data_IF_159639625646
#
_entry.id   IF_159639625646
#
_cell.length_a   1.000
_cell.length_b   1.000
_cell.length_c   1.000
_cell.angle_alpha   90.00
_cell.angle_beta   90.00
_cell.angle_gamma   90.00
#
_symmetry.space_group_name_H-M   'P 1'
#
loop_
_entity.id
_entity.type
_entity.pdbx_description
1 polymer ?
#
# COMPACT_ATOMS: atom_id res chain seq x y z
N UNK A 1 13.68 13.28 7.12
CA UNK A 1 14.19 13.77 6.26
C UNK A 1 14.14 15.66 6.69
N UNK A 2 14.96 15.82 7.28
CA UNK A 2 15.13 17.59 7.74
C UNK A 2 14.59 18.50 6.55
N UNK A 3 14.06 19.90 6.17
CA UNK A 3 13.78 20.45 5.48
C UNK A 3 14.86 21.14 5.25
N UNK A 4 15.43 21.87 6.18
CA UNK A 4 16.69 22.97 6.28
C UNK A 4 18.01 22.19 5.58
N UNK A 5 18.86 21.28 5.39
CA UNK A 5 19.68 20.46 5.39
C UNK A 5 19.57 19.46 4.66
N UNK A 6 18.44 18.54 4.50
CA UNK A 6 18.50 17.42 3.79
C UNK A 6 18.77 16.23 4.61
N UNK A 7 19.61 16.21 5.98
CA UNK A 7 19.28 15.16 7.05
C UNK A 7 18.58 14.24 7.21
N UNK A 8 18.86 12.77 6.91
CA UNK A 8 17.83 11.84 6.83
C UNK A 8 18.32 10.72 7.66
N UNK A 9 17.17 10.15 8.92
CA UNK A 9 17.01 9.21 9.84
C UNK A 9 16.08 8.21 9.34
N UNK A 10 16.90 6.84 9.25
CA UNK A 10 16.02 5.86 9.00
C UNK A 10 15.45 5.01 10.27
N UNK A 11 14.55 4.51 10.25
CA UNK A 11 13.93 3.42 11.16
C UNK A 11 13.66 2.22 10.57
N UNK A 12 13.68 1.32 11.03
CA UNK A 12 13.34 -0.04 10.96
C UNK A 12 11.82 -0.67 11.37
N UNK A 13 10.97 -0.83 10.88
CA UNK A 13 9.83 -1.35 12.07
C UNK A 13 9.42 -2.58 11.28
N UNK A 14 9.59 -4.06 11.92
CA UNK A 14 8.76 -5.17 11.23
C UNK A 14 7.36 -5.23 11.62
N UNK A 15 6.43 -5.69 10.97
CA UNK A 15 5.02 -5.83 10.33
C UNK A 15 4.39 -6.88 10.02
N UNK A 16 3.65 -7.56 10.24
CA UNK A 16 2.95 -8.57 9.82
C UNK A 16 1.97 -8.58 8.41
N UNK A 17 1.36 -7.12 8.49
CA UNK A 17 0.15 -6.26 8.00
C UNK A 17 0.59 -4.95 7.87
N UNK A 18 -0.22 -4.50 6.74
CA UNK A 18 -0.64 -2.97 6.14
C UNK A 18 -1.64 -1.87 6.30
N UNK A 19 -1.76 -1.68 7.29
CA UNK A 19 -3.24 -1.03 7.91
C UNK A 19 -3.42 0.63 7.37
N UNK A 20 -4.57 0.32 5.83
CA UNK A 20 -4.13 1.23 5.00
C UNK A 20 -5.46 2.06 5.86
N UNK A 21 -5.03 3.44 5.11
CA UNK A 21 -6.62 4.45 5.09
C UNK A 21 -7.22 4.36 3.87
N UNK A 22 -8.44 4.79 4.23
CA UNK A 22 -9.39 5.42 2.87
C UNK A 22 -9.62 6.40 2.63
N UNK A 23 -9.00 6.63 1.18
CA UNK A 23 -9.08 8.30 1.12
C UNK A 23 -10.26 8.95 0.72
N UNK A 24 -10.51 9.66 1.68
CA UNK A 24 -11.69 10.64 1.92
C UNK A 24 -12.18 11.15 0.32
N UNK A 25 -13.04 11.16 -0.09
CA UNK A 25 -13.88 11.83 -1.46
C UNK A 25 -13.31 13.26 -1.71
N UNK A 26 -12.95 13.90 -0.77
CA UNK A 26 -12.79 15.50 -0.53
C UNK A 26 -10.96 15.22 -0.64
N UNK A 27 -10.64 14.95 -0.76
CA UNK A 27 -8.76 14.38 -1.16
C UNK A 27 -8.95 14.30 -2.78
N UNK A 28 -9.69 15.35 -3.82
CA UNK A 28 -9.23 14.93 -5.15
C UNK A 28 -7.62 15.35 -5.14
N UNK A 29 -7.36 14.67 -6.49
CA UNK A 29 -5.98 14.90 -6.81
C UNK A 29 -5.82 16.53 -6.88
N UNK A 30 -4.88 17.19 -5.96
CA UNK A 30 -4.29 18.56 -6.12
C UNK A 30 -3.84 18.14 -7.84
N UNK A 31 -3.85 18.98 -8.01
CA UNK A 31 -3.10 19.18 -9.46
C UNK A 31 -1.77 19.63 -9.43
N UNK A 32 -0.65 18.55 -10.21
CA UNK A 32 1.03 19.44 -10.35
C UNK A 32 0.64 20.15 -11.21
N UNK A 33 1.34 21.23 -10.74
CA UNK A 33 1.20 22.60 -11.35
C UNK A 33 2.18 22.53 -12.69
N UNK A 34 1.40 22.65 -13.86
CA UNK A 34 1.70 22.92 -15.08
C UNK A 34 3.36 22.92 -15.63
N UNK A 35 3.51 21.53 -16.46
CA UNK A 35 4.58 21.70 -17.83
C UNK A 35 3.90 21.01 -18.60
N UNK A 36 3.23 21.02 -19.62
CA UNK A 36 3.13 21.05 -21.20
C UNK A 36 4.21 19.91 -22.09
N UNK A 37 4.04 19.05 -22.31
CA UNK A 37 4.15 18.00 -23.26
C UNK A 37 2.99 17.04 -23.85
N UNK A 38 3.29 16.52 -24.74
CA UNK A 38 2.65 15.82 -25.93
C UNK A 38 1.69 14.07 -25.64
N UNK A 39 0.50 14.09 -25.98
CA UNK A 39 0.21 12.35 -26.17
C UNK A 39 1.09 11.20 -26.56
N UNK A 40 0.73 10.20 -26.27
CA UNK A 40 0.41 9.14 -27.49
C UNK A 40 -0.68 8.15 -26.10
N UNK A 41 -1.52 7.34 -27.48
CA UNK A 41 -2.55 6.74 -27.20
C UNK A 41 -2.52 5.45 -26.18
N UNK A 42 -3.22 5.05 -25.27
CA UNK A 42 -3.73 4.03 -24.74
C UNK A 42 -4.83 3.82 -24.34
N UNK A 43 -5.84 2.92 -24.66
CA UNK A 43 -7.07 2.76 -23.87
C UNK A 43 -6.92 2.26 -22.33
N UNK A 44 -7.25 3.55 -21.69
CA UNK A 44 -7.32 3.69 -20.77
C UNK A 44 -8.87 3.31 -20.17
N UNK A 45 -9.42 2.33 -19.40
CA UNK A 45 -10.61 2.65 -18.62
C UNK A 45 -10.99 3.53 -17.95
N UNK A 46 -11.64 4.66 -17.93
CA UNK A 46 -12.12 5.54 -17.42
C UNK A 46 -12.41 5.56 -15.45
N UNK A 47 -11.26 5.67 -15.12
CA UNK A 47 -11.06 5.27 -13.51
C UNK A 47 -12.01 7.05 -12.86
N UNK A 48 -13.82 6.34 -13.02
CA UNK A 48 -14.38 7.61 -12.27
C UNK A 48 -13.49 8.70 -11.04
N UNK A 49 -13.56 9.61 -11.18
CA UNK A 49 -12.35 10.55 -10.46
C UNK A 49 -12.88 10.48 -8.90
N UNK A 50 -13.43 9.85 -7.92
CA UNK A 50 -13.93 9.60 -6.86
C UNK A 50 -14.05 8.37 -6.37
N UNK A 51 -13.75 7.32 -6.90
CA UNK A 51 -13.33 6.19 -6.38
C UNK A 51 -12.09 5.38 -5.71
N UNK A 52 -12.25 5.01 -4.39
CA UNK A 52 -10.93 4.75 -3.81
C UNK A 52 -10.20 3.33 -3.54
N UNK A 53 -9.31 3.09 -4.57
CA UNK A 53 -8.17 2.19 -5.07
C UNK A 53 -7.62 1.51 -3.93
N UNK A 54 -7.03 0.46 -4.12
CA UNK A 54 -6.16 -0.32 -3.15
C UNK A 54 -4.47 0.63 -3.21
N UNK A 55 -4.46 0.70 -4.58
CA UNK A 55 -3.37 1.48 -5.21
C UNK A 55 -2.83 2.99 -4.15
N UNK A 56 -4.04 3.77 -4.63
CA UNK A 56 -4.26 5.29 -3.96
C UNK A 56 -4.08 5.38 -2.62
N UNK A 57 -4.71 3.85 -1.90
CA UNK A 57 -3.79 3.44 -0.51
C UNK A 57 -3.32 3.43 0.31
N UNK A 58 -1.75 2.41 -0.57
CA UNK A 58 -0.51 2.35 -0.85
C UNK A 58 0.10 3.83 -0.85
N UNK A 59 -0.15 4.35 -2.04
CA UNK A 59 0.19 5.80 -2.76
C UNK A 59 0.60 6.52 -1.21
N UNK A 60 -0.79 6.93 -0.74
CA UNK A 60 -0.96 7.73 0.46
C UNK A 60 -0.21 7.11 1.58
N UNK A 61 -0.05 5.97 1.76
CA UNK A 61 0.54 5.37 2.69
C UNK A 61 2.22 5.93 2.79
N UNK A 62 2.52 5.71 1.43
CA UNK A 62 4.17 6.09 0.89
C UNK A 62 4.59 6.89 0.68
N UNK A 63 2.94 8.12 0.51
CA UNK A 63 3.56 9.39 0.17
C UNK A 63 4.39 9.79 1.51
N UNK A 64 5.07 11.31 1.18
CA UNK A 64 5.97 12.17 2.03
C UNK A 64 4.92 12.86 2.56
N UNK A 65 4.78 12.84 3.79
CA UNK A 65 3.80 13.81 4.47
C UNK A 65 5.10 14.80 5.22
N UNK A 66 4.35 16.00 5.72
CA UNK A 66 4.79 17.22 7.12
C UNK A 66 4.99 16.59 8.18
N UNK A 67 5.85 16.91 8.81
CA UNK A 67 5.22 16.48 10.42
C UNK A 67 4.49 17.87 11.44
N UNK A 68 3.80 17.75 11.95
CA UNK A 68 2.87 19.20 11.98
C UNK A 68 3.88 19.93 12.96
N UNK A 69 3.59 21.51 13.42
CA UNK A 69 4.42 22.46 13.32
C UNK A 69 4.64 22.12 15.30
N UNK A 70 4.11 21.43 15.73
CA UNK A 70 3.82 20.63 16.95
C UNK A 70 4.69 19.44 17.34
N UNK A 71 5.22 19.14 15.99
CA UNK A 71 5.86 17.80 15.74
C UNK A 71 7.02 17.55 15.16
N UNK A 72 7.97 18.86 15.39
CA UNK A 72 9.57 18.95 14.83
C UNK A 72 10.72 18.24 15.68
N UNK A 73 10.77 17.71 14.66
CA UNK A 73 12.12 16.89 14.40
C UNK A 73 13.88 17.70 14.81
N UNK A 74 14.26 16.51 15.76
CA UNK A 74 15.25 17.64 16.31
C UNK A 74 16.73 17.13 15.51
N UNK A 75 17.18 18.00 14.36
CA UNK A 75 18.10 17.46 13.40
C UNK A 75 19.50 17.57 13.90
N UNK A 76 20.16 16.16 14.03
CA UNK A 76 20.81 16.09 14.33
C UNK A 76 22.51 16.90 13.88
N UNK A 77 22.13 17.35 12.36
CA UNK A 77 23.27 17.70 11.52
C UNK A 77 22.87 19.42 12.16
N UNK A 78 21.54 20.37 12.12
CA UNK A 78 21.25 21.41 12.60
C UNK A 78 21.71 21.92 13.86
N UNK A 79 21.36 20.72 14.41
CA UNK A 79 21.17 20.55 16.39
C UNK A 79 20.26 21.76 16.72
N UNK A 80 19.53 21.82 16.17
CA UNK A 80 17.99 22.14 16.38
C UNK A 80 17.05 21.84 16.15
N UNK A 81 15.61 22.02 16.71
CA UNK A 81 14.13 21.24 16.04
C UNK A 81 13.56 22.01 14.76
N UNK A 82 13.56 21.02 13.82
CA UNK A 82 13.31 21.43 12.22
C UNK A 82 12.04 21.32 12.17
N UNK A 83 10.84 21.44 10.79
CA UNK A 83 10.38 20.90 10.12
C UNK A 83 10.87 19.89 9.02
N UNK A 84 10.39 18.50 9.60
CA UNK A 84 11.02 17.41 8.44
C UNK A 84 9.80 16.95 7.67
N UNK A 85 9.71 16.06 6.87
CA UNK A 85 9.47 15.20 6.08
C UNK A 85 9.39 13.27 6.59
N UNK A 86 8.41 12.79 6.98
CA UNK A 86 8.45 11.58 7.06
C UNK A 86 7.75 10.77 6.14
N UNK A 87 8.52 9.49 5.48
CA UNK A 87 8.02 8.89 4.45
C UNK A 87 8.39 7.39 4.91
N UNK A 88 6.84 6.68 4.54
CA UNK A 88 6.92 5.54 4.67
C UNK A 88 7.42 4.50 3.72
N UNK A 89 8.15 3.21 3.25
CA UNK A 89 8.35 2.69 2.50
C UNK A 89 8.98 1.47 2.53
N UNK A 90 8.83 0.01 1.86
CA UNK A 90 8.71 -1.36 2.22
C UNK A 90 10.48 -1.45 2.10
N UNK A 91 11.00 -2.32 2.81
CA UNK A 91 12.55 -2.84 3.03
C UNK A 91 12.27 -4.38 2.06
N UNK A 92 11.48 -4.72 2.96
CA UNK A 92 11.50 -6.47 2.13
C UNK A 92 9.73 -6.55 2.23
N UNK A 93 9.27 -7.28 1.17
CA UNK A 93 8.41 -8.06 0.78
C UNK A 93 7.81 -9.38 1.54
N UNK A 94 7.31 -9.63 2.24
CA UNK A 94 6.56 -11.14 2.98
C UNK A 94 6.06 -12.22 1.82
N UNK A 95 6.05 -12.94 2.20
CA UNK A 95 5.59 -13.83 0.76
C UNK A 95 4.16 -13.53 1.07
N UNK A 96 3.48 -13.67 1.41
CA UNK A 96 2.04 -13.36 1.75
C UNK A 96 2.12 -11.80 2.56
N UNK A 97 1.50 -10.61 1.22
CA UNK A 97 0.87 -9.35 2.15
C UNK A 97 -0.21 -9.46 2.41
N UNK A 98 -0.46 -9.15 4.04
CA UNK A 98 -2.05 -8.78 4.45
C UNK A 98 -2.31 -7.16 4.41
N UNK A 99 -3.12 -6.83 3.64
CA UNK A 99 -3.82 -5.36 3.88
C UNK A 99 -5.14 -4.98 4.58
N UNK A 100 -5.28 -4.61 5.31
CA UNK A 100 -6.00 -4.08 6.43
C UNK A 100 -6.81 -2.65 6.20
N UNK A 101 -7.79 -2.50 5.45
CA UNK A 101 -8.40 -1.60 5.04
C UNK A 101 -9.23 -0.55 6.61
N UNK A 102 -8.66 0.30 7.12
CA UNK A 102 -9.06 0.96 8.32
C UNK A 102 -10.59 1.78 8.01
N UNK A 103 -11.97 0.71 8.05
CA UNK A 103 -13.38 1.29 7.45
C UNK A 103 -13.98 1.62 8.97
N UNK A 104 -13.10 2.24 9.64
CA UNK A 104 -13.27 3.46 10.65
C UNK A 104 -12.84 4.52 10.65
N UNK A 105 -13.90 5.61 11.22
CA UNK A 105 -13.61 7.15 11.52
C UNK A 105 -14.20 7.68 12.78
N UNK A 106 -13.39 8.14 13.58
CA UNK A 106 -13.68 8.70 14.94
C UNK A 106 -14.35 10.08 14.94
N UNK A 107 -15.27 10.61 14.87
CA UNK A 107 -15.56 12.29 15.25
C UNK A 107 -15.46 12.61 16.47
N UNK A 108 -14.38 13.51 16.98
CA UNK A 108 -14.15 14.01 18.08
C UNK A 108 -15.48 14.89 18.63
N UNK A 109 -15.77 15.49 17.88
CA UNK A 109 -17.03 16.54 17.99
C UNK A 109 -18.29 15.73 18.68
N UNK A 110 -18.90 14.62 18.13
CA UNK A 110 -19.92 13.48 18.07
C UNK A 110 -19.41 12.50 19.27
N UNK A 111 -17.50 12.73 19.80
CA UNK A 111 -17.49 11.50 20.32
C UNK A 111 -18.20 10.27 20.12
N UNK A 112 -18.20 10.32 18.85
CA UNK A 112 -18.93 8.72 18.26
C UNK A 112 -18.08 8.30 17.09
N UNK A 113 -17.68 6.72 16.66
CA UNK A 113 -16.97 6.26 16.14
C UNK A 113 -18.02 5.96 14.89
N UNK A 114 -17.98 5.58 13.68
CA UNK A 114 -18.88 4.53 12.58
C UNK A 114 -17.95 3.76 11.93
N UNK A 115 -18.85 3.23 11.04
CA UNK A 115 -17.99 2.16 9.90
C UNK A 115 -17.59 2.55 8.41
N UNK A 116 -16.97 3.08 8.00
CA UNK A 116 -16.92 3.31 6.78
C UNK A 116 -17.08 2.22 5.46
N UNK A 117 -18.49 2.07 4.99
CA UNK A 117 -18.80 1.33 4.25
C UNK A 117 -18.61 1.23 2.74
N UNK A 118 -17.67 2.85 2.21
CA UNK A 118 -17.71 3.00 1.10
C UNK A 118 -16.71 2.13 0.16
N UNK A 119 -17.50 1.66 -0.95
CA UNK A 119 -16.35 0.81 -2.10
C UNK A 119 -15.16 1.27 -2.46
N UNK A 120 -14.17 0.67 -2.33
CA UNK A 120 -13.25 0.64 -2.78
C UNK A 120 -12.58 -0.47 -3.84
N UNK A 121 -12.39 -0.02 -4.64
CA UNK A 121 -11.51 -0.86 -5.84
C UNK A 121 -10.05 -1.81 -5.58
N UNK A 122 -10.20 -2.99 -5.55
CA UNK A 122 -8.83 -4.00 -5.48
C UNK A 122 -8.77 -4.23 -6.44
N UNK A 123 -7.33 -4.80 -6.90
CA UNK A 123 -6.98 -5.57 -8.47
C UNK A 123 -6.87 -6.97 -7.52
N UNK A 124 -6.67 -7.85 -8.88
CA UNK A 124 -6.25 -9.50 -8.78
C UNK A 124 -4.71 -9.16 -8.86
N UNK A 125 -4.57 -8.96 -9.54
CA UNK A 125 -2.55 -8.73 -9.59
C UNK A 125 -1.76 -7.51 -9.14
N UNK A 126 -1.21 -7.56 -8.31
CA UNK A 126 -0.69 -5.97 -7.52
C UNK A 126 0.63 -6.18 -7.94
N UNK A 127 1.34 -4.71 -8.33
CA UNK A 127 2.46 -4.62 -8.46
C UNK A 127 3.13 -3.88 -7.04
N UNK A 128 4.26 -4.45 -6.18
CA UNK A 128 4.43 -3.54 -5.32
C UNK A 128 5.96 -2.72 -5.30
N UNK A 129 6.31 -2.77 -6.36
CA UNK A 129 7.67 -2.23 -6.91
C UNK A 129 7.55 -0.54 -6.66
N UNK A 130 6.60 0.07 -7.11
CA UNK A 130 6.27 1.64 -6.48
C UNK A 130 6.82 2.06 -4.81
N UNK A 131 6.24 0.83 -4.59
CA UNK A 131 6.41 1.34 -2.67
C UNK A 131 7.33 0.56 -2.19
N UNK A 132 8.43 0.47 -2.61
CA UNK A 132 9.86 -0.50 -2.08
C UNK A 132 10.95 0.78 -1.62
N UNK A 133 11.65 0.78 -0.58
CA UNK A 133 12.45 2.00 -0.41
C UNK A 133 13.55 1.84 -1.48
N UNK A 134 13.80 1.16 -2.15
CA UNK A 134 14.57 1.03 -3.46
C UNK A 134 14.37 1.80 -4.15
N UNK A 135 13.25 1.70 -5.10
CA UNK A 135 12.25 2.30 -6.25
C UNK A 135 11.92 3.73 -5.49
N UNK A 136 12.00 3.83 -4.41
CA UNK A 136 11.83 5.58 -3.76
C UNK A 136 12.59 6.30 -3.68
N UNK A 137 13.54 5.82 -3.15
CA UNK A 137 15.20 6.59 -3.39
C UNK A 137 15.76 6.77 -4.85
N UNK A 138 15.56 5.83 -5.66
CA UNK A 138 16.33 5.63 -7.23
C UNK A 138 15.17 6.51 -7.73
N UNK A 139 14.00 6.73 -7.71
CA UNK A 139 12.82 8.22 -7.85
C UNK A 139 13.36 9.68 -8.17
N UNK A 140 13.85 9.56 -6.52
CA UNK A 140 14.33 10.77 -5.73
C UNK A 140 15.52 11.10 -7.02
N UNK A 141 17.12 10.43 -6.51
CA UNK A 141 17.99 10.55 -6.51
C UNK A 141 18.52 10.03 -7.67
N UNK A 142 17.60 10.24 -8.19
CA UNK A 142 18.53 8.56 -10.12
C UNK A 142 19.32 7.70 -9.58
N UNK A 143 20.20 7.20 -10.09
CA UNK A 143 21.59 6.55 -10.24
C UNK A 143 22.86 7.03 -9.30
N UNK A 144 22.36 8.25 -8.73
CA UNK A 144 23.02 8.84 -7.94
C UNK A 144 23.02 8.62 -6.17
N UNK A 145 23.11 7.42 -6.35
CA UNK A 145 22.79 6.59 -4.68
C UNK A 145 24.83 6.73 -4.21
N UNK A 146 24.96 8.56 -3.52
CA UNK A 146 26.05 8.11 -2.55
C UNK A 146 25.58 7.67 -1.84
N UNK A 147 26.35 6.43 -1.23
CA UNK A 147 26.71 5.30 0.07
C UNK A 147 26.43 6.27 0.96
N UNK A 148 25.26 6.10 1.47
CA UNK A 148 25.19 7.33 3.34
C UNK A 148 25.59 6.39 4.12
N UNK A 149 26.46 6.49 4.94
CA UNK A 149 27.15 5.82 6.13
C UNK A 149 27.61 4.39 5.93
N UNK A 150 28.46 4.14 6.03
CA UNK A 150 29.26 3.89 7.26
C UNK A 150 29.30 2.24 7.75
N UNK A 151 29.18 1.19 6.80
CA UNK A 151 30.03 0.35 7.34
C UNK A 151 31.12 -0.28 5.61
N UNK A 152 32.64 -0.43 6.00
CA UNK A 152 33.25 -0.82 4.37
C UNK A 152 33.05 -1.70 3.93
N UNK A 153 32.24 -2.33 3.37
CA UNK A 153 32.30 -3.60 2.30
C UNK A 153 31.38 -3.47 1.20
N UNK A 154 30.76 -2.30 0.63
CA UNK A 154 30.08 -2.32 -0.41
C UNK A 154 30.55 -3.11 -1.51
N UNK A 155 31.09 -4.12 -1.43
CA UNK A 155 30.99 -4.98 -2.76
C UNK A 155 29.97 -5.53 -3.57
N UNK A 156 29.53 -5.20 -4.68
CA UNK A 156 28.52 -5.39 -5.41
C UNK A 156 27.61 -7.20 -5.34
N UNK A 157 27.77 -7.54 -3.90
CA UNK A 157 27.87 -8.43 -3.73
C UNK A 157 26.92 -8.68 -2.53
N UNK A 158 26.60 -7.56 -2.32
CA UNK A 158 25.20 -8.14 -1.12
C UNK A 158 24.20 -8.91 -1.70
N UNK A 159 23.80 -9.87 -1.13
CA UNK A 159 23.25 -11.40 -2.32
C UNK A 159 21.97 -10.84 -1.32
N UNK A 160 21.13 -9.64 -0.93
CA UNK A 160 20.09 -9.30 -0.71
C UNK A 160 19.34 -8.24 -1.69
N UNK A 161 20.29 -7.67 -2.64
CA UNK A 161 19.72 -6.78 -3.33
C UNK A 161 19.71 -7.82 -4.73
N UNK A 162 20.33 -8.95 -4.87
CA UNK A 162 19.70 -9.77 -6.23
C UNK A 162 19.13 -10.78 -6.20
N UNK A 163 18.06 -10.63 -5.02
CA UNK A 163 16.66 -11.71 -4.96
C UNK A 163 16.13 -10.56 -5.53
N UNK A 164 15.81 -10.44 -6.89
CA UNK A 164 14.52 -10.05 -7.45
C UNK A 164 13.34 -10.49 -6.97
N UNK A 165 13.01 -10.41 -5.99
CA UNK A 165 12.10 -10.98 -4.96
C UNK A 165 11.16 -10.39 -6.11
N UNK A 166 10.14 -11.18 -6.88
CA UNK A 166 8.78 -10.72 -7.57
C UNK A 166 8.17 -10.23 -6.89
N UNK A 167 7.81 -8.80 -7.24
CA UNK A 167 7.31 -7.75 -6.66
C UNK A 167 5.73 -7.59 -6.91
N UNK A 168 5.11 -8.70 -8.00
CA UNK A 168 4.37 -8.91 -8.13
C UNK A 168 3.46 -9.86 -7.68
N UNK A 169 2.22 -9.90 -6.83
CA UNK A 169 1.30 -10.78 -6.21
C UNK A 169 0.16 -11.10 -6.49
N UNK A 170 -0.63 -11.87 -6.63
CA UNK A 170 -1.76 -12.58 -6.67
C UNK A 170 -3.04 -12.31 -5.57
N UNK A 171 -4.14 -11.89 -5.83
CA UNK A 171 -5.25 -11.53 -4.83
C UNK A 171 -5.80 -13.39 -4.79
N UNK A 172 -5.49 -13.60 -3.52
CA UNK A 172 -6.29 -15.28 -3.27
C UNK A 172 -7.00 -15.23 -1.67
N UNK A 173 -7.43 -14.55 -0.93
CA UNK A 173 -8.34 -14.03 -0.21
C UNK A 173 -8.87 -12.28 0.18
N UNK A 174 -10.29 -12.36 0.31
CA UNK A 174 -10.66 -11.51 0.89
C UNK A 174 -12.18 -11.39 1.70
N UNK A 175 -11.47 -10.72 2.48
CA UNK A 175 -12.22 -10.92 3.82
C UNK A 175 -13.15 -9.72 4.09
N UNK A 176 -14.59 -10.25 4.04
CA UNK A 176 -15.83 -8.55 4.14
C UNK A 176 -16.10 -8.65 5.45
N UNK A 177 -16.70 -7.84 5.68
CA UNK A 177 -17.06 -7.46 6.98
C UNK A 177 -18.55 -6.77 6.86
N UNK A 178 -19.89 -7.28 6.83
CA UNK A 178 -21.17 -6.63 6.86
C UNK A 178 -21.95 -6.18 8.54
N UNK A 179 -22.68 -4.88 8.35
CA UNK A 179 -22.70 -4.76 9.60
C UNK A 179 -22.11 -3.52 10.29
N UNK A 180 -22.44 -2.81 11.65
CA UNK A 180 -21.92 -1.90 12.18
C UNK A 180 -20.35 -1.92 12.44
N UNK A 181 -20.07 -1.05 13.38
CA UNK A 181 -18.15 -1.13 14.06
C UNK A 181 -18.49 -2.21 15.45
N UNK A 182 -19.54 -2.34 15.90
CA UNK A 182 -19.79 -2.92 17.26
C UNK A 182 -20.52 -4.40 17.09
N UNK A 183 -20.99 -4.24 16.08
CA UNK A 183 -21.77 -6.05 15.82
C UNK A 183 -21.47 -6.17 14.11
N UNK A 184 -21.64 -7.15 13.73
CA UNK A 184 -21.44 -7.49 12.41
C UNK A 184 -21.29 -9.05 11.95
N UNK A 185 -20.74 -9.26 10.87
CA UNK A 185 -21.17 -10.74 10.06
C UNK A 185 -19.49 -11.05 9.04
N UNK A 186 -18.84 -11.75 9.28
CA UNK A 186 -17.66 -11.88 8.56
C UNK A 186 -18.00 -12.80 7.15
N UNK A 187 -17.95 -12.63 5.77
CA UNK A 187 -17.77 -13.84 5.32
C UNK A 187 -16.53 -13.92 4.60
N UNK A 188 -15.67 -15.08 3.60
CA UNK A 188 -14.10 -14.44 3.09
C UNK A 188 -14.83 -14.86 1.53
N UNK A 189 -13.83 -14.29 0.52
CA UNK A 189 -13.68 -15.18 -0.93
C UNK A 189 -12.23 -15.84 -0.79
N UNK A 190 -12.44 -16.84 -0.96
CA UNK A 190 -10.94 -17.35 -1.56
C UNK A 190 -10.80 -18.07 -2.98
N UNK A 191 -9.67 -17.73 -3.48
CA UNK A 191 -9.24 -18.69 -4.90
C UNK A 191 -8.65 -19.75 -4.71
N UNK A 192 -9.57 -20.55 -5.68
CA UNK A 192 -8.69 -22.34 -5.16
C UNK A 192 -8.72 -22.67 -6.94
N UNK A 193 -7.70 -22.96 -7.25
CA UNK A 193 -7.56 -23.41 -9.14
C UNK A 193 -8.14 -22.81 -9.88
N UNK A 194 -7.91 -21.18 -9.55
CA UNK A 194 -8.43 -20.03 -10.62
C UNK A 194 -9.92 -19.69 -10.62
N UNK A 195 -10.12 -20.94 -9.36
CA UNK A 195 -12.09 -20.58 -9.29
C UNK A 195 -12.42 -19.63 -7.87
N UNK A 196 -13.88 -18.75 -8.00
CA UNK A 196 -13.58 -17.72 -6.56
C UNK A 196 -14.74 -18.44 -5.95
N UNK A 197 -14.76 -18.62 -4.12
CA UNK A 197 -15.39 -19.30 -3.86
C UNK A 197 -15.72 -18.32 -2.59
N UNK A 198 -17.04 -17.64 -2.54
CA UNK A 198 -17.57 -17.33 -0.84
C UNK A 198 -17.94 -18.37 0.20
N UNK A 199 -17.15 -18.44 1.00
CA UNK A 199 -17.15 -19.27 2.28
C UNK A 199 -18.16 -18.18 3.57
N UNK A 200 -18.98 -18.74 3.70
CA UNK A 200 -20.36 -17.79 4.32
C UNK A 200 -20.76 -18.66 5.32
N UNK A 201 -20.34 -18.68 6.65
CA UNK A 201 -20.03 -19.56 7.88
C UNK A 201 -20.12 -21.31 6.93
N UNK A 202 -21.14 -22.07 7.34
CA UNK A 202 -21.37 -23.40 6.52
C UNK A 202 -21.16 -23.66 5.20
N UNK A 203 -21.67 -22.08 4.33
CA UNK A 203 -22.07 -22.33 3.36
C UNK A 203 -20.54 -21.81 2.01
N UNK A 204 -19.97 -23.02 1.33
CA UNK A 204 -19.05 -22.70 0.42
C UNK A 204 -19.93 -22.84 -0.66
N UNK A 205 -19.96 -21.38 -1.54
CA UNK A 205 -20.43 -21.43 -3.08
C UNK A 205 -19.42 -21.03 -3.94
N UNK A 206 -19.41 -21.77 -5.65
CA UNK A 206 -18.53 -20.72 -6.37
C UNK A 206 -19.26 -19.52 -6.50
N UNK A 207 -18.31 -18.79 -6.83
CA UNK A 207 -18.71 -17.19 -7.08
C UNK A 207 -18.00 -17.06 -8.54
N UNK A 208 -18.62 -15.71 -9.37
CA UNK A 208 -17.70 -14.97 -10.18
C UNK A 208 -16.91 -14.26 -9.96
N UNK A 209 -15.28 -13.89 -10.57
CA UNK A 209 -14.77 -12.80 -10.46
C UNK A 209 -15.51 -11.34 -10.17
N UNK A 210 -16.61 -10.94 -10.88
CA UNK A 210 -17.45 -10.02 -10.66
C UNK A 210 -17.93 -9.30 -9.12
N UNK A 211 -18.43 -10.67 -8.95
CA UNK A 211 -19.08 -10.90 -7.12
C UNK A 211 -18.02 -10.59 -6.47
N UNK A 212 -16.51 -10.83 -6.84
CA UNK A 212 -15.66 -10.86 -6.07
C UNK A 212 -14.97 -8.87 -5.69
N UNK A 213 -15.23 -8.84 -7.17
CA UNK A 213 -14.92 -7.12 -7.73
C UNK A 213 -15.46 -6.35 -6.60
N UNK A 214 -16.83 -6.37 -6.74
CA UNK A 214 -17.91 -6.01 -6.20
C UNK A 214 -17.77 -6.08 -4.44
N UNK A 215 -16.82 -6.64 -4.22
CA UNK A 215 -16.76 -6.95 -2.10
C UNK A 215 -16.35 -5.91 -1.81
N UNK A 216 -16.40 -5.94 -0.70
CA UNK A 216 -16.81 -4.63 0.50
C UNK A 216 -15.22 -4.97 1.21
N UNK A 217 -14.00 -5.02 0.73
CA UNK A 217 -12.58 -5.71 1.32
C UNK A 217 -12.39 -5.24 2.34
N UNK A 218 -12.47 -5.88 3.41
CA UNK A 218 -12.07 -5.35 5.33
C UNK A 218 -10.89 -6.06 5.22
N UNK A 219 -10.46 -7.30 4.71
CA UNK A 219 -8.83 -7.83 4.73
C UNK A 219 -8.66 -8.55 3.44
N UNK A 220 -7.75 -7.90 2.73
CA UNK A 220 -6.79 -8.65 1.40
C UNK A 220 -5.65 -9.10 1.40
N UNK A 221 -5.82 -10.50 0.72
CA UNK A 221 -3.93 -11.36 1.17
C UNK A 221 -3.70 -11.26 -0.07
N UNK A 222 -2.82 -11.39 -0.59
CA UNK A 222 -1.80 -11.23 -1.81
C UNK A 222 -0.38 -12.40 -1.84
N UNK A 223 -0.62 -12.93 -2.34
CA UNK A 223 0.77 -14.12 -2.67
C UNK A 223 1.77 -13.49 -3.53
N UNK A 224 3.28 -13.97 -3.87
CA UNK A 224 3.99 -13.40 -4.55
C UNK A 224 3.32 -14.43 -6.02
N UNK A 225 4.07 -13.97 -6.78
CA UNK A 225 3.28 -14.36 -7.94
C UNK A 225 4.31 -16.42 -8.31
N UNK A 226 5.76 -15.93 -7.98
CA UNK A 226 6.78 -16.95 -8.23
C UNK A 226 6.16 -18.33 -7.55
N UNK A 227 5.21 -17.99 -6.35
CA UNK A 227 4.60 -18.86 -5.58
C UNK A 227 3.42 -19.48 -5.68
N UNK A 228 2.41 -18.80 -6.54
CA UNK A 228 1.26 -19.39 -6.92
C UNK A 228 1.41 -19.82 -8.20
N UNK A 229 2.42 -19.67 -9.11
CA UNK A 229 2.59 -20.65 -10.19
C UNK A 229 3.44 -22.19 -9.89
N UNK A 230 4.03 -22.35 -8.47
CA UNK A 230 4.56 -23.31 -8.24
C UNK A 230 3.62 -24.35 -7.52
N UNK A 231 2.59 -23.47 -6.85
CA UNK A 231 1.10 -24.44 -6.53
C UNK A 231 0.31 -24.84 -7.47
N UNK A 232 0.02 -23.57 -8.68
CA UNK A 232 -1.52 -23.84 -9.31
C UNK A 232 -0.71 -25.21 -10.88
N UNK A 233 0.80 -25.56 -10.95
CA UNK A 233 0.94 -26.45 -11.82
C UNK A 233 0.84 -26.26 -13.57
N UNK A 234 0.84 -24.90 -13.41
CA UNK A 234 0.77 -24.15 -14.87
C UNK A 234 2.39 -23.39 -14.94
N UNK A 235 2.84 -24.02 -15.11
CA UNK A 235 4.25 -23.72 -15.86
C UNK A 235 5.17 -23.18 -16.97
#
# INVERSE_FOLDING_TARGET
MCTACGFTSTTYDPCVDISLDLVPNHEGPRKPSSKTLNSCNGNTETVNPGVSTLLGCLDRFTRPERLGSDQKFFCQHCQVRQESLKQMSIRKLPLVSCFHIKRFEHSPIRNMSRKVDRYMQFPFSLDMSPYLSSSILRSRFGNRIFGFDGDGNGSANDPDCSNESTSEFELFAVVTHSGKLDAGHYSTYLRLSNQWYKCDDAWVTQVSENIVRAAQGYMMFYVQKMLYYKASGTS
#
